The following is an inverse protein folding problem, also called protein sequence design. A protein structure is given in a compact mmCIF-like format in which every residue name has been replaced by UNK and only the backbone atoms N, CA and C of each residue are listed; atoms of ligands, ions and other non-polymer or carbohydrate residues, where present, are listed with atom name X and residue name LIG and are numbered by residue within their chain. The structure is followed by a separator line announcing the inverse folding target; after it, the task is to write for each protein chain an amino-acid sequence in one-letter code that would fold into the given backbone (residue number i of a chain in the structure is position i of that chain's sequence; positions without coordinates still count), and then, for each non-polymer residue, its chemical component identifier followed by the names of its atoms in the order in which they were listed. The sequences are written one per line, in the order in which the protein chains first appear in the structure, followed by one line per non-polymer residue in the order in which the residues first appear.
data_IF_888073917255
#
_entry.id   IF_888073917255
#
_cell.length_a   1.000
_cell.length_b   1.000
_cell.length_c   1.000
_cell.angle_alpha   90.00
_cell.angle_beta   90.00
_cell.angle_gamma   90.00
#
_symmetry.space_group_name_H-M   'P 1'
#
loop_
_entity.id
_entity.type
_entity.pdbx_description
1 polymer ?
#
# COMPACT_ATOMS: atom_id res chain seq x y z
N UNK A 1 -10.83 5.81 4.15
CA UNK A 1 -10.33 6.95 2.92
C UNK A 1 -11.32 7.61 2.05
N UNK A 2 -12.73 6.97 1.88
CA UNK A 2 -13.82 6.95 0.94
C UNK A 2 -14.88 8.61 1.74
N UNK A 3 -14.85 8.26 3.42
CA UNK A 3 -15.14 9.63 4.16
C UNK A 3 -14.47 10.71 4.05
N UNK A 4 -13.21 10.66 4.25
CA UNK A 4 -12.27 12.17 3.93
C UNK A 4 -12.45 12.24 2.87
N UNK A 5 -12.34 11.88 2.01
CA UNK A 5 -12.63 12.50 0.67
C UNK A 5 -13.54 12.92 0.43
N UNK A 6 -15.21 12.39 0.69
CA UNK A 6 -16.19 13.30 0.49
C UNK A 6 -16.41 13.70 1.41
N UNK A 7 -15.55 14.12 2.86
CA UNK A 7 -15.72 15.63 3.70
C UNK A 7 -14.18 15.78 3.90
N UNK A 8 -13.96 16.27 3.10
CA UNK A 8 -12.59 17.54 3.48
C UNK A 8 -12.37 17.99 4.51
N UNK A 9 -13.32 18.57 4.63
CA UNK A 9 -13.41 20.26 5.77
C UNK A 9 -13.41 19.42 7.04
N UNK A 10 -14.41 18.61 7.29
CA UNK A 10 -15.09 17.81 8.15
C UNK A 10 -13.93 16.94 8.77
N UNK A 11 -12.84 16.03 7.66
CA UNK A 11 -11.72 15.22 8.11
C UNK A 11 -10.60 15.96 8.96
N UNK A 12 -10.28 15.46 10.01
CA UNK A 12 -8.95 15.74 10.78
C UNK A 12 -7.61 14.81 9.71
N UNK A 13 -7.67 14.60 8.99
CA UNK A 13 -6.89 13.61 7.65
C UNK A 13 -5.92 14.54 7.12
N UNK A 14 -6.59 15.85 6.86
CA UNK A 14 -5.72 16.71 6.24
C UNK A 14 -6.08 18.25 7.14
N UNK A 15 -5.14 18.82 7.57
CA UNK A 15 -4.74 19.64 8.60
C UNK A 15 -5.01 21.16 7.93
N UNK A 16 -4.92 20.87 6.60
CA UNK A 16 -5.27 22.67 5.89
C UNK A 16 -6.21 21.99 4.13
N UNK A 17 -7.28 21.66 4.20
CA UNK A 17 -7.98 21.15 2.95
C UNK A 17 -7.87 22.04 2.00
N UNK A 18 -7.69 22.47 1.02
CA UNK A 18 -8.01 22.78 -0.07
C UNK A 18 -9.35 23.75 -0.08
N UNK A 19 -9.11 24.38 -0.53
CA UNK A 19 -10.96 25.92 -0.81
C UNK A 19 -11.49 25.18 -2.41
N UNK A 20 -12.36 24.96 -2.40
CA UNK A 20 -12.88 25.14 -4.04
C UNK A 20 -13.02 25.89 -4.49
N UNK A 21 -12.35 26.18 -5.57
CA UNK A 21 -11.93 27.19 -6.63
C UNK A 21 -13.40 27.47 -7.13
N UNK A 22 -13.62 29.06 -7.73
CA UNK A 22 -15.26 29.67 -7.81
C UNK A 22 -15.36 28.82 -9.41
N UNK A 23 -16.51 27.94 -9.64
CA UNK A 23 -16.75 27.12 -10.64
C UNK A 23 -16.24 26.03 -10.99
N UNK A 24 -15.34 25.46 -9.90
CA UNK A 24 -14.81 24.62 -9.77
C UNK A 24 -15.63 22.80 -9.95
N UNK A 25 -15.31 21.70 -11.03
CA UNK A 25 -16.11 20.65 -11.14
C UNK A 25 -15.53 19.81 -9.78
N UNK A 26 -17.31 19.31 -9.29
CA UNK A 26 -16.71 18.45 -8.02
C UNK A 26 -15.76 17.70 -8.00
N UNK A 27 -15.30 16.61 -9.57
CA UNK A 27 -14.59 16.14 -9.40
C UNK A 27 -13.15 16.78 -9.99
N UNK A 28 -13.04 17.63 -10.80
CA UNK A 28 -12.21 18.26 -10.22
C UNK A 28 -11.26 18.81 -8.72
N UNK A 29 -12.00 19.14 -8.08
CA UNK A 29 -11.90 19.30 -6.78
C UNK A 29 -11.54 17.91 -6.03
N UNK A 30 -12.42 16.38 -6.17
CA UNK A 30 -12.16 15.55 -5.90
C UNK A 30 -10.31 14.72 -6.47
N UNK A 31 -9.69 15.32 -7.60
CA UNK A 31 -8.60 15.14 -8.19
C UNK A 31 -7.40 15.63 -7.61
N UNK A 32 -7.65 17.27 -6.88
CA UNK A 32 -7.16 18.10 -6.62
C UNK A 32 -6.58 17.26 -4.63
N UNK A 33 -7.79 16.96 -4.30
CA UNK A 33 -7.60 16.20 -2.99
C UNK A 33 -7.49 14.93 -2.86
N UNK A 34 -7.41 14.17 -3.60
CA UNK A 34 -6.69 12.94 -3.61
C UNK A 34 -5.05 12.42 -3.08
N UNK A 35 -4.07 13.53 -4.19
CA UNK A 35 -2.80 12.70 -3.57
C UNK A 35 -2.10 13.38 -2.38
N UNK A 36 -2.98 14.67 -2.01
CA UNK A 36 -3.22 15.07 -0.78
C UNK A 36 -3.39 13.86 0.64
N UNK A 37 -4.53 13.59 0.09
CA UNK A 37 -5.32 11.83 1.29
C UNK A 37 -4.26 10.73 1.01
N UNK A 38 -3.47 10.90 0.07
CA UNK A 38 -3.05 9.65 -0.35
C UNK A 38 -1.21 10.03 0.38
N UNK A 39 -0.76 10.76 0.40
CA UNK A 39 0.14 11.37 1.57
C UNK A 39 -0.42 11.68 2.88
N UNK A 40 -1.44 12.05 3.54
CA UNK A 40 -1.49 11.99 4.46
C UNK A 40 -1.89 10.30 5.19
N UNK A 41 -1.38 10.60 6.50
CA UNK A 41 -1.73 9.20 7.48
C UNK A 41 -3.25 8.57 7.59
N UNK A 42 -3.24 7.53 7.58
CA UNK A 42 -2.36 6.19 7.40
C UNK A 42 -2.25 5.77 5.86
N UNK A 43 -2.88 6.65 5.09
CA UNK A 43 -2.63 6.00 3.70
C UNK A 43 -1.41 6.09 2.95
N UNK A 44 -0.61 7.13 3.81
CA UNK A 44 0.65 6.98 3.24
C UNK A 44 1.75 6.25 3.01
N UNK A 45 1.42 4.99 3.86
CA UNK A 45 2.03 3.58 4.05
C UNK A 45 1.73 2.68 3.45
N UNK A 46 0.35 2.75 2.82
CA UNK A 46 -0.56 1.40 2.95
C UNK A 46 -0.53 1.14 1.19
N UNK A 47 -0.42 -0.31 0.91
CA UNK A 47 0.21 -0.44 0.01
C UNK A 47 -0.83 -0.77 -1.19
N UNK A 48 -1.06 0.89 -1.47
CA UNK A 48 -2.63 1.31 -2.41
C UNK A 48 -2.04 1.19 -3.65
N UNK A 49 -3.00 1.29 -4.52
CA UNK A 49 -2.68 1.25 -6.47
C UNK A 49 -4.12 2.39 -6.18
N UNK A 50 -3.33 3.35 -7.95
CA UNK A 50 -4.35 4.11 -8.62
C UNK A 50 -4.87 3.48 -9.90
N UNK A 51 -6.29 3.24 -10.17
CA UNK A 51 -6.69 3.48 -11.39
C UNK A 51 -6.86 3.92 -12.06
N UNK A 52 -6.79 4.75 -13.27
CA UNK A 52 -7.76 5.19 -14.04
C UNK A 52 -8.43 4.51 -15.47
N UNK A 53 -9.51 4.48 -15.46
CA UNK A 53 -10.32 3.65 -16.18
C UNK A 53 -10.26 4.57 -17.40
N UNK A 54 -10.43 5.60 -16.78
CA UNK A 54 -10.96 6.60 -18.67
C UNK A 54 -9.18 7.65 -18.94
N UNK A 55 -8.64 7.14 -19.43
CA UNK A 55 -7.67 7.90 -20.56
C UNK A 55 -7.89 9.20 -21.05
N UNK A 56 -7.49 10.42 -21.18
CA UNK A 56 -5.94 10.30 -20.99
C UNK A 56 -5.71 11.02 -19.11
N UNK A 57 -5.23 9.88 -18.34
CA UNK A 57 -4.60 10.48 -16.91
C UNK A 57 -4.78 11.89 -16.80
N UNK A 58 -5.81 11.96 -15.48
CA UNK A 58 -5.85 13.68 -15.27
C UNK A 58 -4.13 14.24 -14.54
N UNK A 59 -3.89 15.50 -15.29
CA UNK A 59 -3.33 15.88 -14.35
C UNK A 59 -2.78 16.26 -12.65
N UNK A 60 -2.37 15.24 -12.01
CA UNK A 60 -2.34 15.73 -10.83
C UNK A 60 -1.44 16.86 -10.28
N UNK A 61 -2.00 17.77 -9.29
CA UNK A 61 -1.02 19.09 -8.71
C UNK A 61 -0.19 18.26 -8.03
N UNK A 62 -0.06 17.28 -7.33
CA UNK A 62 0.82 16.59 -6.46
C UNK A 62 0.93 14.85 -6.93
N UNK A 63 2.31 14.17 -6.99
CA UNK A 63 2.68 13.25 -6.97
C UNK A 63 1.97 12.27 -6.54
N UNK A 64 1.49 10.88 -6.17
CA UNK A 64 0.79 10.14 -5.46
C UNK A 64 2.59 10.21 -4.85
N UNK A 65 2.45 9.14 -3.62
CA UNK A 65 3.47 8.66 -2.92
C UNK A 65 4.30 7.89 -4.04
N UNK A 66 5.35 7.34 -4.04
CA UNK A 66 6.42 6.34 -5.19
C UNK A 66 6.23 5.15 -4.94
N UNK A 67 6.06 4.27 -4.21
CA UNK A 67 5.65 3.22 -3.69
C UNK A 67 3.79 2.70 -4.15
N UNK A 68 2.96 3.59 -4.44
CA UNK A 68 1.93 3.67 -5.26
C UNK A 68 1.77 3.27 -6.11
N UNK A 69 1.31 2.08 -7.02
CA UNK A 69 1.35 1.82 -8.29
C UNK A 69 -0.03 2.88 -9.47
N UNK A 70 0.35 3.43 -10.36
CA UNK A 70 -0.42 4.03 -11.15
C UNK A 70 -0.70 2.83 -12.40
N UNK A 71 -2.12 2.53 -12.48
CA UNK A 71 -2.32 1.76 -13.81
C UNK A 71 -3.43 2.26 -14.81
N UNK A 72 -3.45 2.86 -15.95
CA UNK A 72 -4.75 3.11 -16.76
C UNK A 72 -5.38 1.64 -17.29
N UNK A 73 -6.53 2.07 -17.38
CA UNK A 73 -7.31 0.57 -18.18
C UNK A 73 -8.57 0.55 -17.89
N UNK A 74 -9.51 0.45 -18.67
CA UNK A 74 -11.40 0.01 -18.74
C UNK A 74 -11.37 -1.55 -18.06
N UNK A 75 -12.86 -1.40 -16.79
CA UNK A 75 -12.89 -2.61 -16.69
C UNK A 75 -12.83 -2.82 -14.78
N UNK A 76 -13.56 -3.07 -14.10
CA UNK A 76 -13.70 -3.51 -12.82
C UNK A 76 -12.38 -3.92 -12.39
N UNK A 77 -11.35 -3.96 -11.31
CA UNK A 77 -10.38 -5.00 -11.03
C UNK A 77 -10.84 -6.47 -11.24
N UNK A 78 -9.67 -7.03 -11.96
CA UNK A 78 -9.52 -8.51 -11.90
C UNK A 78 -8.85 -8.70 -10.78
N UNK A 79 -10.02 -8.59 -9.77
CA UNK A 79 -9.17 -9.44 -8.46
C UNK A 79 -9.48 -11.11 -8.95
N UNK A 80 -7.90 -11.43 -9.25
CA UNK A 80 -7.24 -12.45 -9.41
C UNK A 80 -6.91 -13.26 -8.18
N UNK A 81 -8.44 -13.96 -8.26
CA UNK A 81 -8.35 -15.04 -7.50
C UNK A 81 -7.27 -16.18 -7.55
N UNK A 82 -6.11 -15.73 -6.49
CA UNK A 82 -5.20 -16.58 -6.57
C UNK A 82 -6.10 -17.84 -6.11
N UNK A 83 -6.42 -18.77 -6.96
CA UNK A 83 -7.27 -20.03 -6.51
C UNK A 83 -5.62 -20.24 -5.31
N UNK A 84 -5.84 -20.42 -4.13
CA UNK A 84 -5.33 -20.21 -2.77
C UNK A 84 -4.21 -21.30 -3.69
N UNK A 85 -3.02 -21.61 -3.31
CA UNK A 85 -2.28 -22.54 -3.61
C UNK A 85 -2.55 -23.15 -2.29
N UNK A 86 -3.51 -23.65 -1.87
CA UNK A 86 -3.55 -24.83 -1.06
C UNK A 86 -2.85 -25.94 -1.82
N UNK A 87 -1.03 -25.31 -1.55
CA UNK A 87 -0.26 -26.69 -1.39
C UNK A 87 -0.49 -26.94 0.05
N UNK A 88 -1.47 -27.97 0.05
CA UNK A 88 -0.53 -28.76 2.06
C UNK A 88 0.73 -29.08 1.40
N UNK A 89 2.00 -28.19 1.26
CA UNK A 89 3.22 -28.19 1.31
C UNK A 89 3.44 -28.73 2.91
N UNK A 90 3.44 -29.75 2.98
CA UNK A 90 4.34 -30.07 4.26
C UNK A 90 4.97 -29.10 4.68
N UNK A 91 4.95 -28.37 5.79
CA UNK A 91 5.54 -27.62 6.07
C UNK A 91 6.58 -28.33 6.67
N UNK A 92 7.56 -28.74 6.34
CA UNK A 92 9.54 -29.28 7.08
C UNK A 92 9.47 -27.84 7.68
N UNK A 93 9.42 -28.04 8.74
CA UNK A 93 9.33 -26.64 9.77
C UNK A 93 10.50 -25.58 9.99
N UNK A 94 10.76 -24.90 8.76
CA UNK A 94 11.66 -24.29 8.49
C UNK A 94 11.53 -22.87 9.34
N UNK A 95 12.13 -22.36 10.41
CA UNK A 95 12.25 -21.91 11.52
C UNK A 95 12.21 -20.29 10.25
N UNK A 96 12.10 -19.35 11.46
CA UNK A 96 12.14 -17.97 10.66
C UNK A 96 13.38 -17.91 10.61
N UNK A 97 13.92 -17.08 9.35
CA UNK A 97 14.95 -17.16 8.40
C UNK A 97 15.76 -16.08 9.05
N UNK A 98 15.20 -15.17 9.90
CA UNK A 98 16.11 -14.32 10.91
C UNK A 98 16.26 -14.83 12.01
N UNK A 99 15.39 -15.43 12.83
CA UNK A 99 15.88 -15.16 14.22
C UNK A 99 15.62 -16.88 14.06
N UNK A 100 15.83 -17.74 13.61
CA UNK A 100 15.76 -19.54 13.71
C UNK A 100 14.44 -19.95 14.44
N UNK A 101 13.60 -19.38 14.84
CA UNK A 101 12.21 -19.86 16.04
C UNK A 101 10.71 -20.18 15.19
N UNK A 102 10.66 -21.02 15.19
CA UNK A 102 9.10 -20.93 14.99
C UNK A 102 7.91 -20.93 15.84
N UNK A 103 7.19 -20.26 14.57
CA UNK A 103 6.17 -19.73 15.81
C UNK A 103 4.40 -20.09 15.37
N UNK A 104 3.10 -20.16 15.43
CA UNK A 104 2.31 -20.11 15.11
C UNK A 104 1.53 -19.11 13.69
N UNK A 105 2.26 -18.10 13.80
CA UNK A 105 2.04 -17.89 12.72
C UNK A 105 2.77 -17.45 11.32
N UNK A 106 1.85 -17.45 10.27
CA UNK A 106 2.59 -18.62 8.65
C UNK A 106 3.84 -17.51 9.02
N UNK A 107 4.89 -17.95 8.37
CA UNK A 107 5.83 -17.40 7.48
C UNK A 107 5.77 -16.22 6.38
N UNK A 108 5.94 -15.31 6.58
CA UNK A 108 6.20 -14.24 5.17
C UNK A 108 7.27 -14.72 4.16
N UNK A 109 7.05 -15.21 2.96
CA UNK A 109 7.95 -15.72 2.16
C UNK A 109 8.06 -14.68 1.17
N UNK A 110 9.36 -14.61 0.33
CA UNK A 110 9.74 -13.39 -0.75
C UNK A 110 9.53 -13.52 -1.98
N UNK A 111 8.43 -12.51 -2.66
CA UNK A 111 7.67 -12.74 -3.99
C UNK A 111 8.50 -12.70 -5.00
N UNK A 112 9.68 -12.82 -5.02
CA UNK A 112 11.30 -13.39 -5.93
C UNK A 112 11.07 -14.52 -6.57
N UNK A 113 10.63 -15.46 -7.57
CA UNK A 113 11.16 -16.58 -8.07
C UNK A 113 11.77 -16.76 -7.89
N UNK A 114 12.10 -18.45 -7.05
CA UNK A 114 13.22 -19.27 -6.51
C UNK A 114 13.80 -18.64 -5.43
N UNK A 115 13.37 -17.95 -4.75
CA UNK A 115 14.02 -17.27 -3.44
C UNK A 115 12.90 -18.19 -2.21
N UNK A 116 13.78 -18.86 -1.37
CA UNK A 116 13.46 -19.40 -0.34
C UNK A 116 13.29 -18.93 0.76
N UNK A 117 13.61 -17.07 1.04
CA UNK A 117 13.42 -16.72 2.34
C UNK A 117 12.30 -16.31 2.60
N UNK A 118 12.10 -17.20 3.98
CA UNK A 118 10.88 -16.84 4.90
C UNK A 118 10.90 -16.35 6.13
N UNK A 119 10.07 -15.47 6.84
CA UNK A 119 10.84 -14.86 8.19
C UNK A 119 9.41 -14.05 8.38
N UNK A 120 8.93 -14.52 9.80
CA UNK A 120 7.94 -13.55 10.98
C UNK A 120 7.66 -12.75 10.52
N UNK A 121 6.77 -12.12 9.97
CA UNK A 121 5.79 -10.48 9.83
C UNK A 121 7.18 -9.75 10.88
N UNK A 122 7.27 -9.46 11.68
CA UNK A 122 7.97 -8.85 13.06
C UNK A 122 8.97 -8.67 12.64
N UNK A 123 9.58 -9.69 12.37
CA UNK A 123 10.78 -9.62 11.96
C UNK A 123 11.38 -8.89 10.78
N UNK A 124 10.87 -9.22 9.81
CA UNK A 124 10.68 -8.18 8.20
C UNK A 124 10.61 -7.02 8.77
N UNK A 125 9.16 -6.72 9.60
CA UNK A 125 8.96 -5.27 9.77
C UNK A 125 10.49 -4.69 10.71
N UNK A 126 10.69 -5.82 11.43
CA UNK A 126 12.15 -4.60 12.71
C UNK A 126 13.19 -4.62 11.46
N UNK A 127 13.48 -5.38 10.83
CA UNK A 127 14.15 -5.08 9.70
C UNK A 127 14.10 -3.72 8.74
N UNK A 128 13.16 -4.17 8.31
CA UNK A 128 12.96 -2.95 7.36
C UNK A 128 12.29 -1.28 7.80
N UNK A 129 12.14 -1.19 9.21
CA UNK A 129 11.87 -0.20 9.63
C UNK A 129 12.91 0.48 10.48
N UNK A 130 14.17 -0.20 10.63
CA UNK A 130 15.16 0.03 11.27
C UNK A 130 15.90 1.52 10.67
N UNK A 131 16.08 1.77 9.10
CA UNK A 131 16.41 3.48 8.96
C UNK A 131 14.94 4.31 9.40
N UNK A 132 13.65 3.58 10.07
CA UNK A 132 12.75 4.50 10.04
C UNK A 132 11.61 4.07 11.29
N UNK A 133 12.72 4.43 12.68
CA UNK A 133 11.94 3.60 13.68
C UNK A 133 10.88 4.22 14.04
N UNK A 134 10.24 5.39 13.80
CA UNK A 134 9.39 6.21 14.06
C UNK A 134 7.65 5.61 13.11
N UNK A 135 8.33 4.72 12.37
CA UNK A 135 7.15 4.06 11.39
C UNK A 135 6.70 2.34 12.35
N UNK A 136 5.59 2.29 11.49
CA UNK A 136 5.17 1.29 12.40
C UNK A 136 4.68 0.09 11.88
N UNK A 137 4.23 0.84 10.03
CA UNK A 137 4.62 -0.39 8.72
C UNK A 137 5.63 -0.14 7.30
N UNK A 138 6.11 -1.30 7.09
CA UNK A 138 7.32 -0.86 6.29
C UNK A 138 6.35 -1.01 4.86
N UNK A 139 6.86 0.28 4.08
CA UNK A 139 6.45 0.20 2.49
C UNK A 139 7.16 -0.73 1.76
N UNK A 140 8.65 -0.65 1.95
CA UNK A 140 9.38 -1.48 0.62
C UNK A 140 10.45 -2.13 1.81
N UNK A 141 11.16 -2.93 1.34
CA UNK A 141 12.62 -3.61 2.11
C UNK A 141 13.23 -4.58 1.00
N UNK A 142 14.84 -4.38 0.95
CA UNK A 142 15.47 -5.60 0.46
C UNK A 142 15.51 -6.93 0.86
N UNK A 143 15.03 -8.24 0.82
CA UNK A 143 14.92 -9.40 0.80
C UNK A 143 16.37 -9.74 1.95
N UNK A 144 16.58 -10.03 2.74
CA UNK A 144 17.91 -10.76 2.93
C UNK A 144 18.81 -11.32 3.06
N UNK A 145 18.05 -12.70 2.00
CA UNK A 145 18.76 -13.65 0.88
C UNK A 145 19.22 -12.62 -0.66
#
# INVERSE_FOLDING_TARGET
FEWAWQHPNSSRRLLAPPTRRPREQPISFALRLLPRLLRAPPWSRLPLKIRWLRPPRPALELAPPTHMVEEEGAGLPRLKRKKGRSQDLEVEDCGCGLCGEAQATPLLRCPRPHCDMAAHPPCLARLFLAPEPQQLLPVGGACPR
#
